data_IF_681571372061
#
_entry.id   IF_681571372061
#
_cell.length_a   1.000
_cell.length_b   1.000
_cell.length_c   1.000
_cell.angle_alpha   90.00
_cell.angle_beta   90.00
_cell.angle_gamma   90.00
#
_symmetry.space_group_name_H-M   'P 1'
#
loop_
_entity.id
_entity.type
_entity.pdbx_description
1 polymer ?
#
# COMPACT_ATOMS: atom_id res chain seq x y z
N UNK A 1 2.39 1.79 -4.16
CA UNK A 1 3.39 2.04 -5.00
C UNK A 1 4.40 2.20 -4.84
N UNK A 2 5.23 2.97 -3.96
CA UNK A 2 6.84 2.78 -3.67
C UNK A 2 7.24 3.03 -1.92
N UNK A 3 7.97 2.40 -0.95
CA UNK A 3 8.03 2.66 -0.20
C UNK A 3 9.01 4.29 0.23
N UNK A 4 8.53 3.98 1.56
CA UNK A 4 9.58 5.66 2.05
C UNK A 4 10.84 5.30 2.36
N UNK A 5 11.75 6.16 2.09
CA UNK A 5 13.10 6.42 2.47
C UNK A 5 13.30 8.13 3.10
N UNK A 6 14.43 7.95 4.42
CA UNK A 6 13.98 8.58 4.76
C UNK A 6 15.38 10.05 4.08
N UNK A 7 16.17 9.47 3.25
CA UNK A 7 17.43 10.72 2.36
C UNK A 7 16.95 9.81 0.80
N UNK A 8 17.17 10.66 0.10
CA UNK A 8 17.19 9.80 -1.35
C UNK A 8 18.72 10.80 -2.16
N UNK A 9 19.50 10.18 -2.91
CA UNK A 9 20.28 11.31 -3.89
C UNK A 9 19.15 10.92 -5.02
N UNK A 10 19.70 11.77 -6.17
CA UNK A 10 19.36 12.59 -7.22
C UNK A 10 18.42 11.19 -7.94
N UNK A 11 19.71 10.05 -8.28
CA UNK A 11 19.12 8.52 -8.97
C UNK A 11 18.18 7.83 -8.28
N UNK A 12 18.15 7.74 -6.59
CA UNK A 12 16.65 7.31 -6.23
C UNK A 12 15.87 7.88 -6.36
N UNK A 13 15.96 9.30 -6.25
CA UNK A 13 14.46 10.16 -6.43
C UNK A 13 14.02 9.70 -7.78
N UNK A 14 14.74 9.69 -8.60
CA UNK A 14 14.59 9.16 -10.26
C UNK A 14 14.02 8.18 -9.87
N UNK A 15 14.15 7.17 -9.92
CA UNK A 15 14.02 5.58 -9.52
C UNK A 15 12.47 5.66 -8.66
N UNK A 16 12.15 6.00 -7.59
CA UNK A 16 10.93 5.69 -6.58
C UNK A 16 9.93 6.62 -7.36
N UNK A 17 10.28 8.04 -8.12
CA UNK A 17 9.40 8.70 -8.93
C UNK A 17 8.66 7.92 -10.09
N UNK A 18 9.96 6.78 -11.11
CA UNK A 18 9.10 6.09 -12.05
C UNK A 18 8.79 5.08 -11.52
N UNK A 19 9.42 4.54 -10.49
CA UNK A 19 8.53 3.09 -9.71
C UNK A 19 7.11 2.95 -9.42
N UNK A 20 6.55 4.27 -8.67
CA UNK A 20 5.56 4.87 -7.92
C UNK A 20 4.60 4.94 -9.09
N UNK A 21 4.93 5.90 -10.46
CA UNK A 21 4.27 5.89 -11.21
C UNK A 21 3.56 4.54 -11.99
N UNK A 22 4.90 4.25 -12.49
CA UNK A 22 4.54 2.60 -13.26
C UNK A 22 3.91 1.88 -12.13
N UNK A 23 3.59 1.72 -11.17
CA UNK A 23 3.07 0.77 -10.03
C UNK A 23 1.89 1.65 -9.42
N UNK A 24 0.84 2.31 -10.12
CA UNK A 24 -0.08 3.08 -9.37
C UNK A 24 -1.00 1.90 -8.44
N UNK A 25 -1.38 2.09 -7.30
CA UNK A 25 -2.50 1.07 -6.31
C UNK A 25 -3.53 2.18 -5.99
N UNK A 26 -5.07 2.20 -6.07
CA UNK A 26 -5.67 2.11 -5.29
C UNK A 26 -5.56 1.58 -3.80
N UNK A 27 -6.59 2.31 -3.03
CA UNK A 27 -6.37 2.26 -1.28
C UNK A 27 -6.77 0.54 -1.22
N UNK A 28 -8.20 -0.12 -1.87
CA UNK A 28 -8.51 -1.36 -2.24
C UNK A 28 -7.30 -1.90 -2.90
N UNK A 29 -6.65 -2.02 -3.88
CA UNK A 29 -5.64 -2.70 -4.03
C UNK A 29 -4.90 -3.32 -3.19
N UNK A 30 -4.33 -2.24 -2.21
CA UNK A 30 -2.92 -2.22 -1.11
C UNK A 30 -3.51 -3.43 -0.20
N UNK A 31 -4.86 -3.37 0.45
CA UNK A 31 -5.18 -4.49 1.46
C UNK A 31 -5.86 -5.46 0.24
N UNK A 32 -6.13 -5.69 -0.62
CA UNK A 32 -5.95 -6.81 -1.57
C UNK A 32 -5.04 -7.70 -1.76
N UNK A 33 -3.83 -7.01 -1.89
CA UNK A 33 -2.23 -7.51 -1.59
C UNK A 33 -2.12 -8.19 -0.77
N UNK A 34 -1.82 -7.41 0.12
CA UNK A 34 -1.41 -7.72 1.66
C UNK A 34 -2.69 -9.17 2.02
N UNK A 35 -4.00 -8.88 1.67
CA UNK A 35 -5.12 -10.01 2.17
C UNK A 35 -4.39 -11.28 1.46
N UNK A 36 -4.02 -11.56 0.20
CA UNK A 36 -3.72 -12.55 -0.82
C UNK A 36 -2.64 -12.99 -0.19
N UNK A 37 -1.38 -12.58 -0.08
CA UNK A 37 -0.37 -12.74 1.10
C UNK A 37 -0.66 -13.75 2.37
N UNK A 38 -1.45 -12.96 3.05
CA UNK A 38 -2.04 -13.53 4.77
C UNK A 38 -2.61 -14.77 4.09
N UNK A 39 -3.77 -14.75 3.62
CA UNK A 39 -4.38 -16.05 2.98
C UNK A 39 -3.70 -17.07 2.37
N UNK A 40 -2.12 -16.99 2.27
CA UNK A 40 -1.16 -18.07 1.89
C UNK A 40 -0.35 -18.69 2.21
N UNK A 41 -0.70 -18.01 4.04
CA UNK A 41 0.23 -17.81 5.16
C UNK A 41 -0.84 -18.95 6.02
N UNK A 42 -0.69 -20.38 5.99
CA UNK A 42 -1.29 -21.45 7.12
C UNK A 42 -0.97 -21.31 8.35
N UNK A 43 -0.07 -20.06 8.98
CA UNK A 43 0.40 -19.99 10.38
C UNK A 43 -0.50 -18.93 10.76
N UNK A 44 -1.63 -18.01 9.81
CA UNK A 44 -2.48 -16.48 10.28
C UNK A 44 -3.63 -17.50 10.46
N UNK A 45 -4.45 -17.33 11.74
CA UNK A 45 -5.28 -17.74 11.79
C UNK A 45 -6.66 -16.99 11.68
N UNK A 46 -6.32 -15.30 12.61
CA UNK A 46 -7.35 -14.47 12.03
C UNK A 46 -6.05 -12.86 11.53
N UNK A 47 -6.68 -12.47 10.45
CA UNK A 47 -6.02 -10.79 10.60
C UNK A 47 -7.09 -9.48 10.25
N UNK A 48 -6.68 -8.67 10.11
CA UNK A 48 -7.57 -7.35 9.43
C UNK A 48 -6.13 -6.52 8.83
N UNK A 49 -6.80 -6.17 7.70
CA UNK A 49 -5.58 -5.20 6.86
C UNK A 49 -6.40 -3.87 6.38
N UNK A 50 -5.50 -3.16 7.26
CA UNK A 50 -6.62 -1.89 6.93
C UNK A 50 -5.91 -0.93 5.96
N UNK A 51 -6.17 0.06 4.98
CA UNK A 51 -5.26 1.31 4.37
C UNK A 51 -6.30 2.51 4.30
N UNK A 52 -5.35 3.41 4.89
CA UNK A 52 -5.71 5.22 4.82
C UNK A 52 -4.36 6.03 3.68
N UNK A 53 -5.35 6.10 2.81
CA UNK A 53 -4.90 7.17 2.20
C UNK A 53 -5.30 8.63 2.27
N UNK A 54 -3.78 9.40 2.81
CA UNK A 54 -3.93 10.74 2.76
C UNK A 54 -4.08 11.38 1.16
N UNK A 55 -5.34 11.84 1.01
CA UNK A 55 -5.69 12.44 -0.74
C UNK A 55 -4.77 13.89 -0.76
N UNK A 56 -4.18 13.99 -1.75
CA UNK A 56 -3.80 14.98 -2.06
C UNK A 56 -4.25 16.40 -2.60
N UNK A 57 -5.36 15.93 -3.38
CA UNK A 57 -6.06 16.21 -3.54
C UNK A 57 -7.88 16.48 -2.88
N UNK A 58 -7.94 16.08 -2.06
CA UNK A 58 -9.26 15.97 -0.88
C UNK A 58 -8.33 16.02 0.20
N UNK A 59 -9.45 17.18 1.25
CA UNK A 59 -9.13 17.12 2.71
C UNK A 59 -9.97 16.20 3.93
N UNK A 60 -9.70 14.91 3.08
CA UNK A 60 -10.31 13.80 3.99
C UNK A 60 -9.61 12.42 2.90
N UNK A 61 -9.76 11.26 4.11
CA UNK A 61 -8.45 9.78 3.81
C UNK A 61 -9.69 9.17 2.96
N UNK A 62 -9.03 8.47 1.96
CA UNK A 62 -9.37 7.44 1.50
C UNK A 62 -9.50 6.08 1.99
N UNK A 63 -10.29 5.06 2.68
CA UNK A 63 -10.29 4.15 3.44
C UNK A 63 -10.53 2.59 2.84
N UNK A 64 -10.00 1.27 3.54
CA UNK A 64 -10.08 0.15 2.91
C UNK A 64 -9.58 -0.30 3.93
N UNK A 65 -10.87 -1.80 4.38
CA UNK A 65 -10.17 -2.62 5.27
C UNK A 65 -10.93 -4.15 4.85
N UNK A 66 -10.12 -5.03 4.82
CA UNK A 66 -10.30 -6.67 5.02
C UNK A 66 -10.22 -7.45 6.26
N UNK A 67 -11.22 -8.16 6.60
CA UNK A 67 -10.65 -9.08 7.46
C UNK A 67 -11.33 -10.24 7.61
N UNK A 68 -10.36 -10.93 7.65
CA UNK A 68 -10.83 -12.53 7.67
C UNK A 68 -10.69 -13.65 8.82
N UNK A 69 -11.78 -14.40 9.78
CA UNK A 69 -11.55 -14.81 10.60
C UNK A 69 -10.43 -16.05 10.74
#
# INVERSE_FOLDING_TARGET
SCEIWGLLKRPDEKYVTEHAYENPKFVEDLVRDVAARLNADPRIGHYVAEAENFESIHNHSAYALIERP
#
